data_IF_695504449694
#
_entry.id   IF_695504449694
#
_cell.length_a   1.000
_cell.length_b   1.000
_cell.length_c   1.000
_cell.angle_alpha   90.00
_cell.angle_beta   90.00
_cell.angle_gamma   90.00
#
_symmetry.space_group_name_H-M   'P 1'
#
loop_
_entity.id
_entity.type
_entity.pdbx_description
1 polymer ?
#
# COMPACT_ATOMS: atom_id res chain seq x y z
N UNK A 1 -19.68 15.02 -3.13
CA UNK A 1 -19.08 15.13 -1.91
C UNK A 1 -18.50 13.17 -1.06
N UNK A 2 -17.58 13.35 -0.75
CA UNK A 2 -17.12 12.56 -0.22
C UNK A 2 -17.60 12.22 1.35
N UNK A 3 -18.61 10.82 1.36
CA UNK A 3 -19.17 9.99 2.85
C UNK A 3 -18.27 9.93 3.97
N UNK A 4 -18.78 9.79 4.95
CA UNK A 4 -17.92 9.77 6.77
C UNK A 4 -16.87 8.32 6.47
N UNK A 5 -17.29 7.13 6.12
CA UNK A 5 -16.26 6.42 5.73
C UNK A 5 -14.80 6.57 4.66
N UNK A 6 -15.42 6.91 3.73
CA UNK A 6 -14.15 7.50 2.57
C UNK A 6 -13.20 8.82 3.20
N UNK A 7 -13.96 9.07 4.13
CA UNK A 7 -12.86 11.02 4.48
C UNK A 7 -11.95 9.66 5.69
N UNK A 8 -12.37 8.88 6.93
CA UNK A 8 -11.75 8.49 7.46
C UNK A 8 -10.69 6.94 6.76
N UNK A 9 -10.85 6.90 5.94
CA UNK A 9 -9.98 5.64 4.76
C UNK A 9 -8.98 6.43 4.33
N UNK A 10 -9.16 7.40 3.91
CA UNK A 10 -8.05 8.82 3.18
C UNK A 10 -7.09 8.50 4.44
N UNK A 11 -7.20 8.83 5.62
CA UNK A 11 -5.97 9.12 6.42
C UNK A 11 -5.75 7.66 7.66
N UNK A 12 -6.66 7.00 7.90
CA UNK A 12 -6.50 5.51 8.37
C UNK A 12 -5.70 5.09 7.55
N UNK A 13 -5.89 4.54 6.19
CA UNK A 13 -4.93 4.04 5.11
C UNK A 13 -3.26 4.38 5.32
N UNK A 14 -2.73 5.62 5.05
CA UNK A 14 -1.31 6.02 5.53
C UNK A 14 -0.76 5.55 7.05
N UNK A 15 -1.91 6.38 7.87
CA UNK A 15 -1.53 5.74 9.60
C UNK A 15 -0.81 4.57 9.58
N UNK A 16 -2.11 3.74 9.06
CA UNK A 16 -1.63 1.98 9.60
C UNK A 16 -0.42 1.80 8.62
N UNK A 17 -0.17 2.49 7.50
CA UNK A 17 0.93 1.74 6.97
C UNK A 17 2.07 2.19 7.30
N UNK A 18 2.11 3.53 8.09
CA UNK A 18 3.22 4.47 8.71
C UNK A 18 3.55 3.57 9.76
N UNK A 19 2.52 3.42 10.58
CA UNK A 19 2.10 2.47 11.93
C UNK A 19 3.18 1.31 11.90
N UNK A 20 3.14 0.39 10.55
CA UNK A 20 3.32 -1.41 10.19
C UNK A 20 4.97 -0.83 10.12
N UNK A 21 5.17 0.24 9.80
CA UNK A 21 6.68 0.40 8.96
C UNK A 21 7.59 0.66 10.35
N UNK A 22 6.94 1.55 11.22
CA UNK A 22 7.81 2.20 12.13
C UNK A 22 7.63 0.91 13.33
N UNK A 23 7.14 -0.33 12.96
CA UNK A 23 7.12 -1.22 13.92
C UNK A 23 7.78 -1.96 13.64
N UNK A 24 8.83 -2.94 14.70
CA UNK A 24 9.52 -3.82 14.22
C UNK A 24 8.86 -5.27 13.87
N UNK A 25 9.67 -6.11 12.88
CA UNK A 25 9.26 -6.63 11.99
C UNK A 25 9.25 -8.33 13.10
N UNK A 26 8.27 -9.03 12.36
CA UNK A 26 8.56 -9.94 13.31
C UNK A 26 9.59 -10.87 13.05
N UNK A 27 10.16 -11.85 13.67
CA UNK A 27 11.49 -12.11 13.69
C UNK A 27 11.38 -13.65 11.92
N UNK A 28 10.06 -13.88 12.27
CA UNK A 28 9.58 -15.03 11.28
C UNK A 28 9.79 -14.50 9.35
N UNK A 29 9.78 -13.24 9.82
CA UNK A 29 9.53 -12.07 8.23
C UNK A 29 11.25 -11.27 7.95
N UNK A 30 11.48 -11.78 6.88
CA UNK A 30 12.27 -10.06 6.16
C UNK A 30 11.88 -9.16 6.31
N UNK A 31 12.41 -7.78 6.53
CA UNK A 31 11.96 -6.83 6.79
C UNK A 31 11.47 -6.25 5.07
N UNK A 32 12.01 -6.77 4.06
CA UNK A 32 11.11 -6.44 2.50
C UNK A 32 9.57 -7.17 2.52
N UNK A 33 9.33 -8.01 3.00
CA UNK A 33 8.02 -8.84 3.65
C UNK A 33 7.30 -7.93 4.33
N UNK A 34 7.56 -7.63 5.42
CA UNK A 34 6.65 -6.90 6.25
C UNK A 34 6.75 -5.38 5.74
N UNK A 35 7.61 -4.66 5.59
CA UNK A 35 7.23 -3.82 4.72
C UNK A 35 6.07 -3.63 3.26
N UNK A 36 5.74 -4.87 2.58
CA UNK A 36 4.90 -5.03 1.75
C UNK A 36 3.73 -5.45 2.44
N UNK A 37 3.92 -5.94 3.62
CA UNK A 37 2.40 -6.01 4.57
C UNK A 37 1.59 -4.89 4.90
N UNK A 38 2.79 -3.94 5.29
CA UNK A 38 2.42 -2.51 5.90
C UNK A 38 1.55 -1.68 4.38
N UNK A 39 1.97 -1.58 3.35
CA UNK A 39 1.43 -1.44 1.89
C UNK A 39 0.24 -2.06 1.65
N UNK A 40 0.09 -3.28 2.07
CA UNK A 40 -0.78 -4.17 1.81
C UNK A 40 -2.07 -3.15 2.33
N UNK A 41 -1.98 -3.40 3.98
CA UNK A 41 -2.66 -2.61 4.94
C UNK A 41 -3.18 -1.67 4.60
N UNK A 42 -2.03 -0.54 4.33
CA UNK A 42 -2.79 0.88 3.65
C UNK A 42 -3.70 0.52 2.42
N UNK A 43 -3.50 -0.52 1.27
CA UNK A 43 -4.05 -0.27 0.04
C UNK A 43 -5.54 -1.17 0.48
N UNK A 44 -5.58 -2.24 1.70
CA UNK A 44 -6.40 -2.66 1.81
C UNK A 44 -7.92 -1.81 2.55
N UNK A 45 -7.27 -0.99 3.36
CA UNK A 45 -8.04 0.27 3.69
C UNK A 45 -8.97 1.10 2.84
N UNK A 46 -7.70 1.49 1.54
CA UNK A 46 -8.87 2.17 1.00
C UNK A 46 -9.26 1.47 -0.07
N UNK A 47 -9.36 0.23 -0.26
CA UNK A 47 -10.37 -0.82 -1.17
C UNK A 47 -11.70 -0.83 -0.43
N UNK A 48 -11.15 -1.39 0.99
CA UNK A 48 -12.39 -1.68 2.02
C UNK A 48 -13.32 -0.12 1.92
N UNK A 49 -12.79 0.78 2.24
CA UNK A 49 -13.24 2.22 2.44
C UNK A 49 -13.85 3.10 1.32
N UNK A 50 -13.21 2.92 0.29
CA UNK A 50 -13.56 3.35 -1.54
C UNK A 50 -12.52 5.14 -1.08
N UNK A 51 -11.66 4.93 -0.41
CA UNK A 51 -11.52 6.25 -0.25
C UNK A 51 -10.66 7.44 -1.07
N UNK A 52 -10.07 6.31 -2.04
CA UNK A 52 -9.90 7.32 -3.14
C UNK A 52 -10.29 6.30 -4.63
N UNK A 53 -10.25 6.45 -5.87
CA UNK A 53 -10.51 5.73 -6.90
C UNK A 53 -9.39 4.65 -6.82
N UNK A 54 -10.51 3.13 -7.41
CA UNK A 54 -9.97 2.03 -7.03
C UNK A 54 -8.65 2.08 -8.06
N UNK A 55 -8.59 2.75 -9.29
CA UNK A 55 -7.11 3.00 -9.95
C UNK A 55 -5.76 3.33 -9.19
N UNK A 56 -6.41 3.85 -8.28
CA UNK A 56 -5.29 5.01 -7.49
C UNK A 56 -4.81 4.21 -6.10
N UNK A 57 -5.53 3.51 -6.08
CA UNK A 57 -5.16 2.72 -4.94
C UNK A 57 -3.99 1.16 -5.63
N UNK A 58 -4.41 0.94 -6.32
CA UNK A 58 -3.82 -0.18 -7.68
C UNK A 58 -2.42 0.32 -7.86
N UNK A 59 -2.18 1.57 -8.05
CA UNK A 59 -1.02 1.96 -8.27
C UNK A 59 -0.32 2.58 -7.50
N UNK A 60 -0.83 2.52 -6.08
CA UNK A 60 0.13 2.50 -4.62
C UNK A 60 1.47 1.90 -4.64
N UNK A 61 1.47 0.44 -5.02
CA UNK A 61 2.80 -0.19 -4.79
C UNK A 61 3.91 0.54 -6.06
N UNK A 62 3.48 1.02 -7.14
CA UNK A 62 4.64 2.03 -7.98
C UNK A 62 5.08 2.96 -6.89
N UNK A 63 4.42 3.76 -6.12
CA UNK A 63 5.10 4.81 -5.43
C UNK A 63 5.73 4.12 -4.10
N UNK A 64 5.03 3.39 -3.15
CA UNK A 64 5.77 2.78 -1.81
C UNK A 64 6.81 1.66 -2.23
N UNK A 65 6.65 0.36 -3.59
CA UNK A 65 7.52 -0.78 -3.37
C UNK A 65 8.95 0.06 -3.34
N UNK A 66 9.73 0.75 -4.35
CA UNK A 66 11.10 1.64 -4.44
C UNK A 66 11.43 2.40 -3.42
N UNK A 67 10.32 3.10 -2.68
CA UNK A 67 10.44 3.68 -1.50
C UNK A 67 10.93 2.95 -0.38
N UNK A 68 10.25 1.94 0.05
CA UNK A 68 10.20 1.20 0.98
C UNK A 68 11.46 0.06 0.64
N UNK A 69 12.34 0.37 -0.38
CA UNK A 69 13.45 -1.06 -0.98
C UNK A 69 12.60 -2.23 -0.98
N UNK A 70 11.45 -2.55 -1.32
CA UNK A 70 10.85 -3.53 -1.57
C UNK A 70 11.11 -4.70 -3.26
N UNK A 71 11.38 -3.60 -3.81
CA UNK A 71 12.04 -3.66 -5.10
C UNK A 71 12.01 -2.39 -6.07
N UNK A 72 12.61 -2.50 -7.18
CA UNK A 72 12.77 -1.66 -7.60
C UNK A 72 11.90 -1.22 -8.87
N UNK A 73 11.56 -0.25 -9.50
CA UNK A 73 10.82 0.28 -10.38
C UNK A 73 10.42 -0.54 -12.01
N UNK A 74 11.51 -0.81 -12.12
CA UNK A 74 11.09 -1.96 -13.46
C UNK A 74 10.32 -3.10 -12.71
N UNK A 75 11.37 -3.54 -11.76
CA UNK A 75 10.13 -5.08 -11.74
C UNK A 75 8.92 -4.56 -10.49
N UNK A 76 8.77 -3.71 -10.27
CA UNK A 76 6.50 -3.24 -9.22
C UNK A 76 6.06 -3.00 -10.90
N UNK A 77 6.33 -2.26 -12.05
CA UNK A 77 6.20 -1.87 -12.68
C UNK A 77 5.69 -2.71 -14.28
N UNK A 78 6.25 -3.98 -13.84
CA UNK A 78 6.11 -5.08 -15.14
C UNK A 78 4.32 -5.90 -14.64
N UNK A 79 4.15 -6.30 -13.95
CA UNK A 79 2.38 -6.48 -13.80
C UNK A 79 1.52 -5.74 -14.08
N UNK A 80 1.87 -4.32 -14.33
CA UNK A 80 1.20 -3.40 -15.08
C UNK A 80 1.44 -3.16 -16.44
N UNK A 81 2.05 -3.93 -17.09
CA UNK A 81 2.48 -3.84 -18.62
C UNK A 81 1.65 -4.99 -19.13
N UNK A 82 0.97 -5.98 -18.70
CA UNK A 82 0.26 -7.02 -18.81
C UNK A 82 -0.32 -7.40 -20.28
N UNK A 83 -0.12 -7.55 -21.31
CA UNK A 83 -1.16 -7.47 -22.60
C UNK A 83 -2.13 -8.25 -22.29
N UNK A 84 -3.13 -7.54 -22.17
CA UNK A 84 -4.58 -7.92 -21.69
C UNK A 84 -5.02 -8.87 -23.37
#
# INVERSE_FOLDING_TARGET
>A
MKTGYQKVGIWLGPLVGIVLILLPHPEAMSLPAWRTVAAGGWMAIWWCTEAVPVAVTAILPLALFPLLGIGDIKMVATPYANPI
#
